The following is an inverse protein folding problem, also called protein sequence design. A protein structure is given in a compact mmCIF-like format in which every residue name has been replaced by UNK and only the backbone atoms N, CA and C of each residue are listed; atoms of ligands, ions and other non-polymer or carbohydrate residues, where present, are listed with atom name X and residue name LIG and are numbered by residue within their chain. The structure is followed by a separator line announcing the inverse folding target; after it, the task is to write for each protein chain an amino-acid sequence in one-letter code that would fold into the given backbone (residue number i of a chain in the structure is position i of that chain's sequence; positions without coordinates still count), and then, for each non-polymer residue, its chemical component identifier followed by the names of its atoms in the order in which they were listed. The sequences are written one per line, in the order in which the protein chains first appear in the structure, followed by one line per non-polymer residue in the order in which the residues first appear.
data_IF_918004250702
#
_entry.id   IF_918004250702
#
_cell.length_a   1.000
_cell.length_b   1.000
_cell.length_c   1.000
_cell.angle_alpha   90.00
_cell.angle_beta   90.00
_cell.angle_gamma   90.00
#
_symmetry.space_group_name_H-M   'P 1'
#
loop_
_entity.id
_entity.type
_entity.pdbx_description
1 polymer ?
#
# COMPACT_ATOMS: atom_id res chain seq x y z
N UNK A 1 -25.25 4.12 14.56
CA UNK A 1 -25.01 2.55 14.85
C UNK A 1 -23.27 1.72 14.96
N UNK A 2 -23.11 1.25 15.35
CA UNK A 2 -21.98 0.42 15.49
C UNK A 2 -21.82 -0.45 14.73
N UNK A 3 -20.61 -0.70 13.86
CA UNK A 3 -20.95 -1.61 12.62
C UNK A 3 -20.32 -3.23 13.53
N UNK A 4 -21.66 -4.13 12.81
CA UNK A 4 -22.01 -5.29 13.61
C UNK A 4 -20.80 -6.41 13.86
N UNK A 5 -19.73 -6.28 12.62
CA UNK A 5 -18.38 -7.02 12.61
C UNK A 5 -17.81 -6.31 13.82
N UNK A 6 -17.89 -4.70 14.42
CA UNK A 6 -16.88 -4.72 14.98
C UNK A 6 -17.60 -4.61 16.23
N UNK A 7 -18.56 -4.71 16.72
CA UNK A 7 -19.59 -4.90 17.84
C UNK A 7 -18.87 -6.18 18.50
N UNK A 8 -18.86 -7.09 17.48
CA UNK A 8 -18.73 -8.98 17.97
C UNK A 8 -17.29 -8.59 18.01
N UNK A 9 -16.44 -8.41 17.27
CA UNK A 9 -15.04 -8.14 17.84
C UNK A 9 -14.74 -7.57 18.99
N UNK A 10 -15.17 -6.30 19.24
CA UNK A 10 -14.82 -5.70 20.96
C UNK A 10 -15.46 -6.70 21.92
N UNK A 11 -17.04 -7.17 21.53
CA UNK A 11 -17.27 -7.90 22.99
C UNK A 11 -16.65 -9.47 22.91
N UNK A 12 -16.03 -9.67 21.76
CA UNK A 12 -15.41 -11.18 22.24
C UNK A 12 -13.99 -10.82 22.76
N UNK A 13 -13.10 -10.07 22.57
CA UNK A 13 -12.24 -9.87 22.67
C UNK A 13 -11.55 -8.70 24.12
N UNK A 14 -12.68 -8.15 24.37
CA UNK A 14 -12.55 -6.91 25.26
C UNK A 14 -13.75 -7.13 26.84
N UNK A 15 -12.91 -7.00 27.85
CA UNK A 15 -13.95 -7.31 29.13
C UNK A 15 -14.79 -6.02 29.39
N UNK A 16 -16.01 -6.80 29.51
CA UNK A 16 -17.12 -5.60 29.68
C UNK A 16 -16.70 -4.19 30.49
N UNK A 17 -16.33 -4.84 31.34
CA UNK A 17 -15.83 -3.44 32.66
C UNK A 17 -14.94 -2.33 31.51
N UNK A 18 -14.46 -2.68 30.43
CA UNK A 18 -13.76 -1.49 30.18
C UNK A 18 -14.47 -0.99 29.04
N UNK A 19 -15.30 -1.08 28.45
CA UNK A 19 -16.78 -0.35 27.62
C UNK A 19 -17.06 0.77 29.04
N UNK A 20 -17.61 0.11 30.03
CA UNK A 20 -18.11 1.18 31.11
C UNK A 20 -16.93 2.08 31.68
N UNK A 21 -15.15 2.05 31.75
CA UNK A 21 -14.38 2.47 32.62
C UNK A 21 -13.87 3.62 31.46
N UNK A 22 -13.75 3.33 30.23
CA UNK A 22 -13.29 3.63 29.08
C UNK A 22 -14.28 3.95 28.21
N UNK A 23 -15.50 3.92 27.55
CA UNK A 23 -15.95 4.59 27.02
C UNK A 23 -16.46 6.05 26.94
N UNK A 24 -15.76 7.01 26.04
CA UNK A 24 -16.12 7.95 26.43
C UNK A 24 -17.07 8.58 24.68
N UNK A 25 -18.39 9.34 25.45
CA UNK A 25 -19.58 9.40 24.19
C UNK A 25 -19.07 11.47 24.06
N UNK A 26 -19.38 11.86 23.11
CA UNK A 26 -19.33 13.16 22.59
C UNK A 26 -19.93 13.94 21.38
N UNK A 27 -21.36 13.50 21.77
CA UNK A 27 -22.48 14.28 20.59
C UNK A 27 -22.40 12.95 19.59
N UNK A 28 -23.02 11.80 20.66
CA UNK A 28 -23.27 10.50 19.54
C UNK A 28 -22.17 9.42 19.32
N UNK A 29 -21.08 10.16 19.33
CA UNK A 29 -19.69 9.80 18.49
C UNK A 29 -19.26 8.98 20.31
N UNK A 30 -18.85 7.50 19.59
CA UNK A 30 -18.22 6.55 20.40
C UNK A 30 -16.68 6.53 20.16
N UNK A 31 -16.46 6.58 21.45
CA UNK A 31 -14.10 6.65 21.43
C UNK A 31 -14.06 5.89 22.64
N UNK A 32 -13.53 4.41 22.30
CA UNK A 32 -12.18 3.86 23.10
C UNK A 32 -11.25 3.73 22.76
N UNK A 33 -10.83 4.48 23.62
CA UNK A 33 -8.33 5.06 23.59
C UNK A 33 -7.85 4.21 24.59
N UNK A 34 -6.96 3.45 23.68
CA UNK A 34 -5.76 2.62 24.75
C UNK A 34 -4.52 3.86 23.86
N UNK A 35 -3.33 3.43 25.13
CA UNK A 35 -2.00 3.46 25.17
C UNK A 35 -1.21 2.73 25.20
N UNK A 36 0.17 2.66 24.87
CA UNK A 36 1.36 1.73 24.75
C UNK A 36 1.64 1.50 26.30
N UNK A 37 1.16 1.86 27.21
CA UNK A 37 0.66 1.69 29.06
C UNK A 37 -0.10 0.80 28.85
N UNK A 38 -1.66 0.63 28.36
CA UNK A 38 -2.58 -0.86 28.50
C UNK A 38 -2.23 -1.45 27.44
N UNK A 39 -1.09 -2.38 27.86
CA UNK A 39 -0.59 -3.69 27.72
C UNK A 39 -1.26 -4.83 27.35
N UNK A 40 -1.95 -5.36 28.47
CA UNK A 40 -3.02 -5.98 28.77
C UNK A 40 -3.81 -6.27 27.84
N UNK A 41 -4.78 -4.84 27.44
CA UNK A 41 -5.93 -4.68 27.05
C UNK A 41 -5.28 -4.37 25.55
N UNK A 42 -4.25 -4.24 25.43
CA UNK A 42 -3.68 -4.36 23.80
C UNK A 42 -3.51 -5.71 23.83
N UNK A 43 -3.10 -6.24 24.22
CA UNK A 43 -2.73 -7.81 23.85
C UNK A 43 -4.07 -8.73 23.68
N UNK A 44 -5.60 -7.94 24.24
CA UNK A 44 -6.79 -8.53 23.76
C UNK A 44 -6.99 -8.07 22.49
N UNK A 45 -6.81 -7.22 21.72
CA UNK A 45 -6.89 -6.88 20.90
C UNK A 45 -6.06 -7.36 20.01
N UNK A 46 -5.39 -8.51 19.84
CA UNK A 46 -4.22 -9.03 18.99
C UNK A 46 -2.63 -7.99 19.32
N UNK A 47 -2.61 -6.87 19.73
CA UNK A 47 -1.88 -5.74 19.51
C UNK A 47 -0.58 -6.44 20.74
N UNK A 48 0.46 -6.31 20.06
CA UNK A 48 1.99 -6.60 20.61
C UNK A 48 2.54 -5.18 20.90
N UNK A 49 2.75 -4.71 21.99
CA UNK A 49 3.44 -3.06 22.45
C UNK A 49 5.02 -3.40 22.64
N UNK A 50 5.40 -2.73 21.64
CA UNK A 50 6.87 -2.70 22.04
C UNK A 50 7.45 -1.56 22.29
N UNK A 51 8.64 -0.72 22.25
CA UNK A 51 9.77 0.22 22.28
C UNK A 51 9.08 1.39 21.10
N UNK A 52 8.78 1.07 20.00
CA UNK A 52 8.46 1.79 19.06
C UNK A 52 7.08 2.17 19.38
N UNK A 53 5.88 1.34 19.48
CA UNK A 53 4.42 1.88 19.80
C UNK A 53 4.07 0.56 20.16
N UNK A 54 2.61 0.71 20.00
CA UNK A 54 1.19 1.57 19.36
C UNK A 54 1.23 2.86 20.50
N UNK A 55 1.58 4.41 19.88
CA UNK A 55 0.66 5.72 20.72
C UNK A 55 0.01 5.59 21.23
N UNK A 56 -1.06 5.15 20.00
CA UNK A 56 -2.90 5.49 20.49
C UNK A 56 -3.36 4.47 19.55
N UNK A 57 -4.19 3.43 19.91
CA UNK A 57 -5.35 3.05 19.22
C UNK A 57 -6.41 3.37 19.59
N UNK A 58 -7.51 3.55 18.91
CA UNK A 58 -8.94 3.92 18.86
C UNK A 58 -9.93 2.98 18.23
N UNK A 59 -10.99 2.99 18.96
CA UNK A 59 -12.23 2.02 18.37
C UNK A 59 -13.02 2.98 18.44
N UNK A 60 -13.52 3.47 17.18
CA UNK A 60 -14.21 4.83 17.51
C UNK A 60 -15.76 4.24 16.55
N UNK A 61 -16.87 5.16 16.80
CA UNK A 61 -17.99 4.62 16.28
C UNK A 61 -19.03 5.70 16.29
N UNK A 62 -19.79 5.73 15.13
CA UNK A 62 -21.34 6.95 15.41
C UNK A 62 -22.44 5.98 15.84
N UNK A 63 -22.52 6.43 17.28
CA UNK A 63 -24.53 6.03 17.68
C UNK A 63 -25.16 6.47 17.32
N UNK A 64 -25.90 7.62 16.59
CA UNK A 64 -26.44 8.03 16.35
C UNK A 64 -26.66 7.80 14.88
N UNK A 65 -25.77 7.22 14.09
CA UNK A 65 -26.18 6.95 12.77
C UNK A 65 -27.11 6.10 12.05
N UNK A 66 -27.92 6.35 11.40
CA UNK A 66 -28.70 5.21 11.06
C UNK A 66 -28.03 4.21 9.54
N UNK A 67 -26.61 4.42 9.51
CA UNK A 67 -25.36 3.49 8.74
C UNK A 67 -24.79 3.11 10.45
N UNK A 68 -24.54 1.57 10.06
CA UNK A 68 -23.21 1.44 10.88
C UNK A 68 -21.85 2.37 10.33
N UNK A 69 -21.46 2.90 10.99
CA UNK A 69 -20.15 3.97 10.89
C UNK A 69 -19.13 3.43 11.89
N UNK A 70 -18.51 3.02 11.62
CA UNK A 70 -17.11 2.86 12.88
C UNK A 70 -15.65 2.63 11.90
N UNK A 71 -14.74 2.28 12.64
CA UNK A 71 -13.75 1.72 12.91
C UNK A 71 -12.12 1.73 13.81
N UNK A 72 -11.24 1.56 13.33
CA UNK A 72 -9.98 1.76 13.75
C UNK A 72 -9.12 3.00 13.50
N UNK A 73 -8.80 3.59 14.87
CA UNK A 73 -7.36 4.49 14.08
C UNK A 73 -6.66 3.77 15.32
N UNK A 74 -4.88 4.01 14.76
CA UNK A 74 -3.99 3.28 15.15
C UNK A 74 -2.87 4.37 14.88
N UNK A 75 -2.15 5.14 16.13
CA UNK A 75 -0.79 5.61 15.60
C UNK A 75 0.22 4.83 16.27
N UNK A 76 0.71 4.30 15.51
CA UNK A 76 2.01 3.19 15.98
C UNK A 76 3.31 4.13 16.29
N UNK A 77 3.74 5.55 15.57
CA UNK A 77 4.81 5.93 16.54
C UNK A 77 4.81 7.19 15.90
N UNK A 78 5.12 8.63 16.74
CA UNK A 78 5.57 10.20 16.06
C UNK A 78 6.77 10.26 16.66
N UNK A 79 7.98 9.29 17.19
CA UNK A 79 9.31 9.75 16.87
C UNK A 79 9.99 10.25 16.11
N UNK A 80 9.26 10.04 14.59
CA UNK A 80 9.43 10.53 13.46
C UNK A 80 8.98 11.66 13.11
N UNK A 81 8.12 12.18 13.23
CA UNK A 81 7.64 13.13 13.56
C UNK A 81 6.16 13.53 13.93
N UNK A 82 5.25 14.38 13.31
CA UNK A 82 3.90 14.81 13.73
C UNK A 82 3.77 15.48 12.22
N UNK A 83 1.87 14.99 12.36
CA UNK A 83 1.44 13.94 12.82
C UNK A 83 2.14 12.60 11.68
N UNK A 84 1.23 11.42 12.42
CA UNK A 84 1.65 10.08 12.09
C UNK A 84 0.69 10.07 10.43
N UNK A 85 1.11 9.34 9.60
CA UNK A 85 0.71 9.17 8.15
C UNK A 85 0.26 8.27 7.60
N UNK A 86 -0.82 7.95 7.28
CA UNK A 86 -1.17 6.51 6.53
C UNK A 86 -2.61 6.57 6.14
N UNK A 87 -2.89 5.23 5.08
CA UNK A 87 -4.16 5.09 4.44
C UNK A 87 -5.43 4.72 5.30
N UNK A 88 -6.20 5.14 4.90
CA UNK A 88 -7.53 4.43 5.27
C UNK A 88 -8.12 3.27 4.54
N UNK A 89 -8.20 1.75 5.38
CA UNK A 89 -8.66 0.49 4.48
C UNK A 89 -9.47 0.38 5.14
N UNK A 90 -10.37 0.18 3.98
CA UNK A 90 -11.95 -0.18 4.29
C UNK A 90 -12.52 -1.99 4.13
N UNK A 91 -12.84 -2.60 4.84
CA UNK A 91 -13.07 -4.22 4.82
C UNK A 91 -13.90 -4.69 5.88
N UNK A 92 -14.78 -5.65 5.22
CA UNK A 92 -16.09 -5.72 6.67
C UNK A 92 -15.60 -6.53 7.74
N UNK A 93 -14.07 -7.20 7.93
CA UNK A 93 -13.97 -8.09 8.49
C UNK A 93 -12.14 -7.78 9.14
N UNK A 94 -11.94 -5.99 9.13
CA UNK A 94 -10.66 -5.33 9.50
C UNK A 94 -10.99 -5.91 11.04
N UNK A 95 -9.31 -5.69 11.57
CA UNK A 95 -8.80 -6.00 12.94
C UNK A 95 -8.23 -4.46 13.81
N UNK A 96 -8.08 -4.33 14.94
CA UNK A 96 -7.20 -3.68 15.32
C UNK A 96 -5.90 -3.40 15.19
N UNK A 97 -5.53 -5.29 15.16
CA UNK A 97 -4.36 -5.62 15.37
C UNK A 97 -3.67 -5.72 13.13
N UNK A 98 -4.57 -5.77 12.44
CA UNK A 98 -4.15 -5.35 11.18
C UNK A 98 -4.03 -4.13 10.51
N UNK A 99 -4.82 -3.47 11.06
CA UNK A 99 -4.26 -1.57 11.26
C UNK A 99 -3.31 -1.66 12.43
N UNK A 100 -3.06 -2.16 13.34
CA UNK A 100 -1.77 -1.59 13.92
C UNK A 100 -0.36 -2.40 12.95
N UNK A 101 -0.36 -3.32 12.26
CA UNK A 101 0.65 -4.15 11.68
C UNK A 101 0.49 -2.97 10.00
N UNK A 102 -0.41 -2.19 9.59
CA UNK A 102 0.03 -1.32 8.66
C UNK A 102 0.56 -0.65 8.92
N UNK A 103 0.01 -0.02 10.33
CA UNK A 103 0.80 1.43 11.39
C UNK A 103 2.19 1.41 11.35
N UNK A 104 2.51 0.30 11.60
CA UNK A 104 4.09 -0.49 11.84
C UNK A 104 4.51 0.11 10.61
N UNK A 105 4.18 -0.59 9.27
CA UNK A 105 4.67 -0.55 7.80
C UNK A 105 5.14 0.92 7.55
N UNK A 106 4.13 1.72 7.85
CA UNK A 106 4.22 3.23 7.78
C UNK A 106 5.04 4.16 8.78
N UNK A 107 5.62 3.71 9.69
CA UNK A 107 6.28 3.90 10.68
C UNK A 107 7.56 3.76 10.03
N UNK A 108 8.39 2.37 9.56
CA UNK A 108 9.16 1.73 8.86
C UNK A 108 9.54 2.23 7.36
N UNK A 109 8.20 2.71 6.50
CA UNK A 109 8.27 3.86 5.09
C UNK A 109 8.79 5.23 5.33
N UNK A 110 8.05 5.67 6.30
CA UNK A 110 8.31 6.99 7.09
C UNK A 110 10.20 7.51 7.11
N UNK A 111 10.67 6.63 8.14
CA UNK A 111 11.72 6.97 8.71
C UNK A 111 12.76 5.96 7.53
N UNK A 112 12.71 5.44 6.87
CA UNK A 112 13.17 4.93 5.86
C UNK A 112 13.60 5.96 4.64
N UNK A 113 12.14 6.63 4.26
CA UNK A 113 12.18 7.47 3.30
C UNK A 113 12.98 8.95 3.83
N UNK A 114 13.10 8.97 5.26
CA UNK A 114 13.75 10.37 5.94
C UNK A 114 12.54 11.45 5.90
N UNK A 115 11.32 10.95 6.07
CA UNK A 115 10.05 11.96 5.94
C UNK A 115 9.92 12.22 7.69
N UNK A 116 9.33 13.83 7.33
CA UNK A 116 9.26 13.93 9.07
C UNK A 116 7.67 13.88 9.20
N UNK A 117 7.38 12.48 10.00
CA UNK A 117 6.54 11.98 9.86
C UNK A 117 6.24 10.67 10.60
N UNK A 118 5.22 10.60 11.86
CA UNK A 118 5.04 9.03 12.59
C UNK A 118 4.27 8.22 11.38
N UNK A 119 4.01 6.76 11.70
CA UNK A 119 3.16 5.99 10.74
C UNK A 119 1.93 5.76 12.13
N UNK A 120 0.98 5.80 11.21
CA UNK A 120 -0.54 5.64 11.40
C UNK A 120 -1.26 4.83 10.55
N UNK A 121 -2.43 4.43 10.54
CA UNK A 121 -3.11 3.73 9.62
C UNK A 121 -4.50 3.65 10.16
N UNK A 122 -5.43 3.61 9.61
CA UNK A 122 -6.68 3.68 10.16
C UNK A 122 -7.15 2.56 9.01
N UNK A 123 -8.77 1.70 9.99
CA UNK A 123 -9.64 1.00 9.29
C UNK A 123 -11.02 1.18 9.28
N UNK A 124 -12.17 1.64 8.41
CA UNK A 124 -13.14 1.12 7.60
C UNK A 124 -13.86 0.02 7.92
N UNK A 125 -14.85 -0.70 8.97
CA UNK A 125 -15.60 -1.74 9.51
C UNK A 125 -16.54 -1.51 8.31
N UNK A 126 -16.84 -1.96 6.88
CA UNK A 126 -17.79 -2.21 6.14
C UNK A 126 -17.79 -3.22 5.04
N UNK A 127 -18.49 -3.23 4.54
CA UNK A 127 -18.66 -3.81 3.07
C UNK A 127 -17.84 -3.81 2.40
N UNK A 128 -17.71 -4.64 1.12
CA UNK A 128 -16.97 -4.11 -0.18
C UNK A 128 -17.93 -3.88 -1.24
N UNK A 129 -19.47 -4.46 -1.09
CA UNK A 129 -20.63 -4.35 -2.42
C UNK A 129 -21.39 -3.32 -1.78
N UNK A 130 -21.16 -2.09 -1.65
CA UNK A 130 -21.62 -0.80 -1.28
C UNK A 130 -22.13 0.04 -2.79
N UNK A 131 -23.29 0.29 -2.48
CA UNK A 131 -23.63 1.79 -3.71
C UNK A 131 -22.85 2.88 -3.35
N UNK A 132 -22.30 3.37 -4.35
CA UNK A 132 -21.69 4.73 -4.09
C UNK A 132 -21.97 5.41 -3.33
N UNK A 133 -22.89 5.97 -3.12
CA UNK A 133 -24.34 7.15 -2.45
C UNK A 133 -23.84 6.60 -0.62
N UNK A 134 -24.04 5.37 -0.89
CA UNK A 134 -24.05 4.34 0.52
C UNK A 134 -22.74 4.33 1.36
N UNK A 135 -21.36 3.74 0.12
CA UNK A 135 -19.98 4.21 0.65
C UNK A 135 -19.23 6.24 1.02
N UNK A 136 -19.71 6.68 0.12
CA UNK A 136 -19.63 8.30 0.98
C UNK A 136 -20.53 8.79 1.66
N UNK A 137 -21.66 8.20 2.38
CA UNK A 137 -22.01 8.80 3.30
C UNK A 137 -21.00 7.86 4.60
N UNK A 138 -20.61 6.61 4.62
CA UNK A 138 -20.22 6.27 5.39
C UNK A 138 -18.70 6.21 5.87
N UNK A 139 -18.21 6.89 4.93
CA UNK A 139 -16.65 7.79 4.64
C UNK A 139 -16.90 9.00 5.04
N UNK A 140 -17.94 9.97 5.02
CA UNK A 140 -17.99 11.53 5.39
C UNK A 140 -18.29 10.89 7.07
N UNK A 141 -18.89 10.12 7.59
CA UNK A 141 -19.36 9.49 8.75
C UNK A 141 -17.99 9.16 9.44
N UNK A 142 -17.27 8.35 8.53
CA UNK A 142 -15.82 8.16 9.31
C UNK A 142 -14.74 9.38 9.04
N UNK A 143 -15.09 10.19 8.73
CA UNK A 143 -14.54 11.65 8.37
C UNK A 143 -14.47 12.70 9.98
N UNK A 144 -16.43 12.78 10.11
CA UNK A 144 -16.56 13.15 11.17
C UNK A 144 -15.95 12.52 13.05
N UNK A 145 -15.67 11.39 12.62
CA UNK A 145 -14.72 10.58 13.54
C UNK A 145 -13.47 10.85 13.75
N UNK A 146 -12.42 10.53 12.94
CA UNK A 146 -10.86 10.96 12.80
C UNK A 146 -10.28 12.24 13.18
N UNK A 147 -12.10 13.56 12.96
CA UNK A 147 -11.81 14.44 12.98
C UNK A 147 -10.82 14.83 14.35
N UNK A 148 -11.32 14.24 15.62
CA UNK A 148 -10.43 14.37 17.25
C UNK A 148 -8.84 14.22 17.11
N UNK A 149 -8.58 13.66 15.98
CA UNK A 149 -6.90 12.91 15.68
C UNK A 149 -6.10 13.53 14.54
N UNK A 150 -6.78 14.96 13.82
CA UNK A 150 -6.10 15.44 13.21
C UNK A 150 -4.88 15.98 13.34
N UNK A 151 -4.43 16.27 14.33
CA UNK A 151 -3.19 16.72 15.04
C UNK A 151 -2.35 15.60 15.23
N UNK A 152 -2.07 14.16 14.83
CA UNK A 152 -1.78 13.25 15.24
C UNK A 152 -1.93 11.75 14.00
N UNK A 153 -2.92 12.08 13.80
CA UNK A 153 -3.20 11.12 12.46
C UNK A 153 -3.19 12.12 10.91
N UNK A 154 -2.98 11.94 9.85
CA UNK A 154 -2.93 12.57 8.66
C UNK A 154 -3.76 11.57 7.48
N UNK A 155 -4.39 11.01 7.29
CA UNK A 155 -5.36 9.88 6.32
C UNK A 155 -4.63 10.09 4.88
N UNK A 156 -5.15 9.06 4.19
CA UNK A 156 -3.93 8.73 2.41
C UNK A 156 -5.38 7.64 2.23
N UNK A 157 -5.25 7.18 0.72
CA UNK A 157 -6.03 6.05 0.54
C UNK A 157 -5.14 4.94 0.91
N UNK A 158 -5.88 3.67 0.97
CA UNK A 158 -5.51 2.88 0.26
C UNK A 158 -6.69 1.34 0.09
N UNK A 159 -6.82 0.09 0.56
CA UNK A 159 -7.57 -0.89 -0.27
C UNK A 159 -9.09 -0.73 0.16
N UNK A 160 -9.90 -0.48 -1.18
CA UNK A 160 -11.48 0.02 -0.60
C UNK A 160 -11.48 1.75 -0.34
N UNK A 161 -10.26 2.46 -0.73
CA UNK A 161 -10.66 3.64 -0.44
C UNK A 161 -9.89 4.19 -1.67
N UNK A 162 -10.12 5.81 -2.16
CA UNK A 162 -9.45 6.01 -3.72
C UNK A 162 -9.34 7.56 -3.05
N UNK A 163 -8.95 8.43 -3.96
CA UNK A 163 -8.94 9.94 -4.13
C UNK A 163 -10.19 10.70 -4.06
N UNK A 164 -11.51 10.15 -4.47
CA UNK A 164 -12.80 10.65 -4.28
C UNK A 164 -12.96 10.34 -2.57
N UNK A 165 -12.46 9.50 -2.27
CA UNK A 165 -12.51 9.43 -0.55
C UNK A 165 -11.75 10.59 -0.07
N UNK A 166 -10.45 10.51 0.06
CA UNK A 166 -9.82 11.70 0.32
C UNK A 166 -10.55 13.18 -0.22
N UNK A 167 -11.54 13.34 -1.00
CA UNK A 167 -11.89 14.48 -1.82
C UNK A 167 -12.92 14.85 -0.45
N UNK A 168 -14.08 13.70 0.21
CA UNK A 168 -15.05 13.70 1.21
C UNK A 168 -14.15 14.25 2.35
N UNK A 169 -12.82 13.57 3.06
CA UNK A 169 -12.45 14.03 3.95
C UNK A 169 -12.33 15.41 3.81
N UNK A 170 -11.55 15.77 2.86
CA UNK A 170 -11.10 16.43 3.04
C UNK A 170 -12.10 18.41 2.69
N UNK A 171 -13.24 17.83 2.35
CA UNK A 171 -14.79 18.42 3.05
C UNK A 171 -15.04 18.63 3.40
N UNK A 172 -14.34 17.44 4.72
CA UNK A 172 -15.13 17.65 6.18
C UNK A 172 -14.21 18.12 7.09
N UNK A 173 -13.31 17.60 6.74
CA UNK A 173 -11.83 18.46 7.76
C UNK A 173 -11.11 19.06 7.18
N UNK A 174 -10.95 19.71 6.11
CA UNK A 174 -9.95 20.82 5.67
C UNK A 174 -8.95 19.99 4.77
N UNK A 175 -8.45 20.92 3.69
CA UNK A 175 -7.69 20.30 2.68
C UNK A 175 -6.13 19.31 3.21
N UNK A 176 -5.96 19.90 4.43
CA UNK A 176 -4.53 19.59 4.81
C UNK A 176 -4.62 18.38 5.96
N UNK A 177 -5.99 17.90 5.57
CA UNK A 177 -6.17 17.19 6.69
C UNK A 177 -6.93 15.45 5.91
N UNK A 178 -6.32 15.37 4.52
CA UNK A 178 -6.13 14.29 3.68
C UNK A 178 -5.22 14.60 2.49
N UNK A 179 -4.64 13.16 2.29
CA UNK A 179 -3.59 13.12 1.89
C UNK A 179 -3.87 12.39 0.21
N UNK A 180 -3.63 12.30 -0.63
CA UNK A 180 -3.69 11.47 -1.84
C UNK A 180 -4.84 12.20 -2.54
N UNK A 181 -5.51 13.42 -2.67
CA UNK A 181 -6.62 14.31 -2.93
C UNK A 181 -6.56 14.01 -4.38
N UNK A 182 -7.78 14.64 -5.08
CA UNK A 182 -8.43 14.32 -7.01
C UNK A 182 -7.31 16.22 -6.85
N UNK A 183 -6.87 16.03 -8.79
CA UNK A 183 -5.91 17.14 -8.73
C UNK A 183 -7.10 18.69 -8.78
N UNK A 184 -8.31 18.49 -8.79
CA UNK A 184 -8.96 19.60 -8.19
C UNK A 184 -9.44 20.22 -6.91
N UNK A 185 -8.08 19.10 -6.09
CA UNK A 185 -8.34 19.98 -5.16
C UNK A 185 -6.44 20.05 -4.76
N UNK A 186 -5.68 20.18 -5.47
CA UNK A 186 -4.37 19.80 -5.69
C UNK A 186 -3.29 19.14 -5.35
N UNK A 187 -4.51 17.64 -5.45
CA UNK A 187 -3.30 16.46 -5.48
C UNK A 187 -2.86 15.86 -6.10
N UNK A 188 -2.10 15.47 -6.10
CA UNK A 188 -1.07 14.80 -6.92
C UNK A 188 -1.02 13.50 -8.03
N UNK A 189 -2.10 13.23 -7.49
CA UNK A 189 -2.68 11.64 -8.83
C UNK A 189 -1.58 10.26 -8.56
N UNK A 190 -1.40 10.27 -7.37
CA UNK A 190 0.02 9.26 -7.01
C UNK A 190 -0.84 7.86 -7.74
N UNK A 191 -1.89 7.72 -7.97
CA UNK A 191 -2.40 6.39 -8.19
C UNK A 191 -1.91 6.54 -9.78
N UNK A 192 -2.65 7.61 -10.61
CA UNK A 192 -2.53 7.39 -12.26
C UNK A 192 -0.74 7.80 -12.72
N UNK A 193 -0.01 8.11 -11.38
CA UNK A 193 1.32 8.25 -11.92
C UNK A 193 2.31 7.21 -11.83
N UNK A 194 1.67 5.85 -10.58
CA UNK A 194 2.24 4.73 -10.35
C UNK A 194 3.23 5.44 -9.55
N UNK A 195 3.33 6.29 -9.13
CA UNK A 195 4.59 6.62 -7.79
C UNK A 195 5.03 5.63 -6.60
N UNK A 196 4.00 4.60 -6.62
CA UNK A 196 4.96 3.28 -5.54
C UNK A 196 5.47 2.52 -6.40
N UNK A 197 4.81 1.94 -7.88
CA UNK A 197 6.07 1.36 -9.37
C UNK A 197 7.49 2.19 -9.52
N UNK A 198 7.39 3.61 -9.48
CA UNK A 198 8.74 4.35 -9.87
C UNK A 198 9.56 4.23 -8.79
N UNK A 199 9.01 4.18 -7.49
CA UNK A 199 10.26 3.42 -6.45
C UNK A 199 10.66 2.49 -6.71
N UNK A 200 10.15 1.04 -6.88
CA UNK A 200 10.49 -0.36 -7.52
C UNK A 200 11.66 -0.25 -8.56
N UNK A 201 11.37 0.58 -9.38
CA UNK A 201 12.09 1.09 -10.82
C UNK A 201 13.19 1.68 -10.04
N UNK A 202 12.86 2.71 -9.35
CA UNK A 202 13.96 3.14 -8.94
C UNK A 202 15.52 2.43 -8.05
N UNK A 203 14.55 1.94 -6.96
CA UNK A 203 15.45 0.52 -6.39
C UNK A 203 15.60 -0.49 -7.24
N UNK A 204 15.28 -1.02 -8.68
CA UNK A 204 15.91 -1.35 -9.44
C UNK A 204 17.57 -1.61 -9.70
N UNK A 205 17.17 0.10 -10.71
CA UNK A 205 18.28 0.86 -10.95
C UNK A 205 19.86 1.20 -9.79
N UNK A 206 19.55 1.29 -8.45
CA UNK A 206 20.20 1.57 -7.73
C UNK A 206 21.24 -0.05 -7.71
N UNK A 207 20.59 -1.03 -7.01
CA UNK A 207 21.39 -2.29 -7.61
C UNK A 207 22.27 -2.35 -8.38
N UNK A 208 21.89 -2.25 -9.93
CA UNK A 208 22.80 -2.48 -10.82
C UNK A 208 23.89 -1.84 -10.44
N UNK A 209 23.69 -0.71 -10.32
CA UNK A 209 25.37 0.28 -10.28
C UNK A 209 26.29 -0.30 -9.10
N UNK A 210 25.82 -0.70 -8.06
CA UNK A 210 26.78 -1.10 -6.80
C UNK A 210 26.39 -2.76 -6.19
N UNK A 211 26.03 -3.39 -7.54
CA UNK A 211 25.99 -5.38 -7.49
C UNK A 211 27.41 -5.74 -7.66
N UNK A 212 28.08 -5.16 -8.89
CA UNK A 212 29.96 -5.11 -9.00
C UNK A 212 30.49 -5.10 -8.00
N UNK A 213 30.33 -4.46 -7.20
CA UNK A 213 31.23 -3.98 -5.13
C UNK A 213 30.31 -5.28 -4.76
N UNK A 214 29.58 -6.02 -4.75
CA UNK A 214 29.26 -7.01 -3.98
C UNK A 214 30.22 -8.21 -3.91
N UNK A 215 30.38 -8.35 -5.03
CA UNK A 215 31.93 -9.49 -5.59
C UNK A 215 32.19 -9.40 -4.73
N UNK A 216 32.92 -8.85 -3.40
CA UNK A 216 34.00 -8.81 -2.40
C UNK A 216 33.01 -9.90 -1.65
N UNK A 217 32.19 -10.37 -1.40
CA UNK A 217 31.44 -10.98 -0.59
C UNK A 217 31.38 -12.40 -1.37
N UNK A 218 31.48 -13.24 -0.32
CA UNK A 218 31.85 -14.90 -0.68
C UNK A 218 30.75 -15.39 -0.99
N UNK A 219 29.28 -14.71 -0.99
CA UNK A 219 28.30 -15.31 -1.57
C UNK A 219 27.64 -14.63 -2.96
N UNK A 220 28.73 -13.84 -3.19
CA UNK A 220 28.44 -12.73 -4.36
C UNK A 220 29.45 -13.03 -5.18
N UNK A 221 30.03 -13.48 -5.25
CA UNK A 221 31.71 -13.91 -6.07
C UNK A 221 31.68 -14.66 -7.09
N UNK A 222 30.77 -15.43 -7.37
CA UNK A 222 30.00 -15.73 -8.66
C UNK A 222 28.42 -15.01 -9.60
N UNK A 223 28.63 -13.97 -8.79
CA UNK A 223 27.25 -13.02 -9.33
C UNK A 223 27.78 -12.35 -10.83
N UNK A 224 26.77 -13.03 -11.66
CA UNK A 224 26.38 -12.21 -12.85
C UNK A 224 25.62 -11.19 -13.37
N UNK A 225 26.10 -10.47 -13.85
CA UNK A 225 25.36 -9.19 -14.22
C UNK A 225 25.40 -9.08 -16.03
N UNK A 226 24.31 -9.23 -16.21
CA UNK A 226 24.20 -9.31 -17.58
C UNK A 226 23.97 -7.77 -18.30
N UNK A 227 24.90 -7.57 -19.38
CA UNK A 227 23.96 -6.43 -19.94
C UNK A 227 22.71 -5.84 -20.23
N UNK A 228 22.56 -4.52 -20.37
CA UNK A 228 21.26 -4.07 -20.17
C UNK A 228 20.01 -4.82 -20.93
N UNK A 229 20.30 -5.02 -22.23
CA UNK A 229 19.98 -5.76 -23.41
C UNK A 229 19.43 -7.57 -22.75
N UNK A 230 19.86 -7.92 -22.08
CA UNK A 230 20.30 -9.45 -21.57
C UNK A 230 19.64 -9.36 -20.13
N UNK A 231 18.87 -8.42 -19.81
CA UNK A 231 18.76 -8.13 -18.22
C UNK A 231 17.13 -8.58 -17.95
N UNK A 232 16.33 -9.73 -17.87
CA UNK A 232 15.22 -10.21 -17.71
C UNK A 232 14.43 -9.95 -16.03
N UNK A 233 13.20 -10.02 -16.07
CA UNK A 233 12.52 -9.39 -15.00
C UNK A 233 10.97 -10.37 -15.14
N UNK A 234 10.83 -10.65 -13.55
CA UNK A 234 9.85 -11.68 -13.28
C UNK A 234 9.09 -10.37 -12.52
N UNK A 235 7.64 -10.41 -12.74
CA UNK A 235 6.28 -9.78 -11.95
C UNK A 235 5.30 -10.15 -11.07
N UNK A 236 5.27 -10.82 -10.15
CA UNK A 236 4.34 -11.76 -9.39
C UNK A 236 3.48 -10.45 -9.14
N UNK A 237 2.27 -10.56 -9.62
CA UNK A 237 0.60 -9.40 -10.16
C UNK A 237 1.14 -8.40 -10.82
N UNK A 238 -0.16 -8.62 -11.67
CA UNK A 238 0.05 -7.66 -12.59
C UNK A 238 -0.89 -6.56 -12.46
N UNK A 239 -1.20 -6.34 -11.08
CA UNK A 239 -2.24 -5.29 -10.56
C UNK A 239 -1.21 -3.95 -10.48
N UNK A 240 -1.67 -2.68 -9.60
CA UNK A 240 -1.16 -1.10 -9.78
C UNK A 240 0.22 -1.19 -10.09
N UNK A 241 0.67 -2.11 -9.01
CA UNK A 241 2.32 -1.72 -8.96
C UNK A 241 2.75 -2.18 -9.91
N UNK A 242 2.76 -3.70 -10.34
CA UNK A 242 2.89 -4.05 -11.27
C UNK A 242 2.89 -4.03 -12.94
N UNK A 243 1.75 -3.49 -13.39
CA UNK A 243 1.44 -2.96 -14.17
C UNK A 243 2.34 -1.80 -14.59
N UNK A 244 2.44 -0.36 -13.58
CA UNK A 244 3.48 0.86 -13.46
C UNK A 244 4.45 0.52 -13.69
N UNK A 245 4.84 -0.50 -12.71
CA UNK A 245 6.21 -0.94 -12.64
C UNK A 245 6.73 -1.43 -14.20
N UNK A 246 5.97 -2.30 -14.68
CA UNK A 246 6.36 -2.63 -16.45
C UNK A 246 6.69 -1.73 -17.30
N UNK A 247 5.66 -0.62 -17.21
CA UNK A 247 5.70 0.39 -17.80
C UNK A 247 6.23 1.29 -17.86
N UNK A 248 6.77 1.29 -16.62
CA UNK A 248 8.00 2.62 -15.92
C UNK A 248 9.11 1.56 -16.22
N UNK A 249 9.27 0.97 -16.42
CA UNK A 249 10.23 -0.23 -16.85
C UNK A 249 10.68 0.35 -18.16
N UNK A 250 9.62 -0.01 -19.26
CA UNK A 250 10.14 -0.07 -20.96
C UNK A 250 10.13 1.36 -21.21
N UNK A 251 9.52 2.61 -20.36
CA UNK A 251 10.14 3.90 -20.65
C UNK A 251 11.28 4.73 -20.26
N UNK A 252 11.77 3.53 -19.28
CA UNK A 252 13.39 4.24 -18.60
C UNK A 252 14.36 3.74 -19.18
N UNK A 253 13.68 2.12 -19.24
CA UNK A 253 14.91 1.18 -19.92
C UNK A 253 14.44 0.06 -20.42
N UNK A 254 14.42 0.67 -21.81
CA UNK A 254 13.37 0.02 -22.88
C UNK A 254 14.05 -1.68 -23.57
N UNK A 255 15.63 -1.57 -23.26
CA UNK A 255 16.48 -3.19 -23.70
C UNK A 255 16.08 -3.81 -22.43
N UNK A 256 15.76 -3.63 -21.58
CA UNK A 256 15.03 -4.45 -20.23
C UNK A 256 14.01 -5.36 -20.96
N UNK A 257 13.71 -6.81 -20.83
CA UNK A 257 12.56 -7.63 -20.78
C UNK A 257 12.13 -7.91 -19.51
N UNK A 258 10.49 -7.41 -19.68
CA UNK A 258 9.34 -8.02 -19.02
C UNK A 258 8.97 -9.69 -19.57
N UNK A 259 9.99 -11.07 -19.11
CA UNK A 259 9.54 -12.16 -19.40
C UNK A 259 8.74 -12.75 -19.11
N UNK A 260 8.03 -12.38 -17.51
CA UNK A 260 7.15 -13.55 -17.10
C UNK A 260 6.14 -12.22 -16.24
N UNK A 261 4.97 -12.38 -16.53
CA UNK A 261 3.62 -11.81 -15.02
C UNK A 261 2.59 -12.97 -14.82
N UNK A 262 2.52 -12.18 -13.47
CA UNK A 262 1.06 -13.14 -13.31
C UNK A 262 -0.04 -12.38 -12.46
N UNK A 263 -1.45 -12.64 -12.63
CA UNK A 263 -2.29 -12.16 -11.86
C UNK A 263 -3.19 -13.03 -11.15
N UNK A 264 -4.38 -13.29 -10.78
CA UNK A 264 -5.54 -13.69 -10.00
C UNK A 264 -5.47 -15.02 -11.32
N UNK A 265 -5.60 -14.92 -12.39
CA UNK A 265 -6.25 -15.78 -13.39
C UNK A 265 -5.32 -16.77 -14.14
N UNK A 266 -3.81 -16.14 -13.82
CA UNK A 266 -2.60 -17.63 -14.06
C UNK A 266 -1.21 -16.93 -14.39
N UNK A 267 -0.32 -16.92 -14.72
CA UNK A 267 0.98 -16.41 -15.23
C UNK A 267 1.31 -16.39 -16.91
N UNK A 268 1.74 -15.58 -17.60
CA UNK A 268 2.56 -15.56 -18.80
C UNK A 268 3.81 -15.50 -18.68
N UNK A 269 4.61 -15.91 -20.05
CA UNK A 269 6.03 -16.34 -19.77
C UNK A 269 6.24 -16.49 -21.25
N UNK A 270 7.55 -15.59 -21.42
CA UNK A 270 8.06 -15.17 -22.73
C UNK A 270 9.74 -14.90 -22.77
N UNK A 271 10.58 -16.04 -23.25
CA UNK A 271 11.93 -15.07 -22.88
C UNK A 271 12.24 -14.26 -24.03
N UNK A 272 11.81 -14.25 -25.07
CA UNK A 272 11.70 -13.27 -25.60
C UNK A 272 11.62 -11.92 -25.44
N UNK A 273 10.64 -11.77 -24.23
CA UNK A 273 10.17 -10.51 -23.58
C UNK A 273 8.43 -10.37 -24.06
N UNK A 274 7.31 -9.81 -23.03
CA UNK A 274 6.06 -10.05 -23.01
C UNK A 274 6.10 -8.24 -23.43
N UNK A 275 4.93 -8.23 -24.55
CA UNK A 275 4.12 -6.88 -25.53
C UNK A 275 3.74 -6.18 -24.00
N UNK A 276 4.35 -5.39 -23.33
CA UNK A 276 3.75 -4.32 -21.69
C UNK A 276 2.98 -3.76 -22.75
N UNK A 277 3.07 -2.81 -23.66
CA UNK A 277 2.64 -1.81 -23.93
C UNK A 277 0.56 -2.21 -24.71
N UNK A 278 0.73 -3.48 -24.65
CA UNK A 278 -0.24 -4.30 -24.80
C UNK A 278 -1.25 -4.49 -23.73
N UNK A 279 -0.21 -5.85 -22.90
CA UNK A 279 -0.83 -5.91 -21.34
C UNK A 279 -1.37 -4.67 -20.62
N UNK A 280 -0.53 -3.50 -20.79
CA UNK A 280 -1.15 -2.15 -20.04
C UNK A 280 -1.86 -1.73 -20.67
N UNK A 281 -2.36 -1.66 -21.70
CA UNK A 281 -4.12 -1.43 -22.27
C UNK A 281 -4.85 -2.43 -21.74
N UNK A 282 -4.50 -3.46 -21.63
CA UNK A 282 -5.73 -4.65 -20.80
C UNK A 282 -5.76 -4.55 -19.84
N UNK A 283 -4.91 -4.23 -18.94
CA UNK A 283 -4.69 -4.08 -17.48
C UNK A 283 -5.68 -2.73 -17.02
N UNK A 284 -5.58 -1.70 -17.81
CA UNK A 284 -6.30 -0.65 -17.98
C UNK A 284 -7.88 -0.96 -17.75
N UNK A 285 -8.49 -1.80 -18.72
CA UNK A 285 -9.93 -2.11 -19.39
C UNK A 285 -10.06 -2.83 -18.32
N UNK A 286 -9.08 -4.09 -17.89
CA UNK A 286 -10.14 -5.57 -17.35
C UNK A 286 -9.83 -5.44 -16.23
N UNK A 287 -8.43 -4.80 -16.11
CA UNK A 287 -7.84 -5.37 -14.28
C UNK A 287 -7.06 -6.50 -14.41
N UNK A 288 -7.67 -7.80 -14.47
CA UNK A 288 -6.62 -8.91 -15.07
C UNK A 288 -6.46 -8.91 -16.57
N UNK A 289 -5.18 -9.41 -16.99
CA UNK A 289 -4.55 -9.75 -17.81
C UNK A 289 -4.21 -11.10 -18.31
N UNK A 290 -3.96 -11.57 -17.92
CA UNK A 290 -3.28 -13.29 -18.32
C UNK A 290 -4.34 -14.14 -18.94
N UNK A 291 -5.61 -14.34 -18.60
CA UNK A 291 -6.94 -14.81 -19.41
C UNK A 291 -6.72 -14.90 -20.68
N UNK A 292 -6.99 -13.18 -20.45
CA UNK A 292 -7.61 -12.52 -21.89
C UNK A 292 -6.06 -12.56 -22.76
N UNK A 293 -5.28 -11.91 -22.35
CA UNK A 293 -4.20 -12.47 -23.74
C UNK A 293 -4.16 -13.68 -24.33
N UNK A 294 -4.54 -14.59 -22.90
CA UNK A 294 -3.99 -16.10 -23.48
C UNK A 294 -5.14 -16.59 -24.37
N UNK A 295 -6.51 -15.93 -24.35
CA UNK A 295 -7.69 -16.45 -25.37
C UNK A 295 -7.56 -15.77 -26.69
N UNK A 296 -7.55 -14.17 -26.62
CA UNK A 296 -7.16 -13.43 -27.73
C UNK A 296 -5.92 -13.36 -28.74
N UNK A 297 -4.74 -13.88 -28.30
CA UNK A 297 -3.71 -14.23 -28.53
C UNK A 297 -3.33 -15.29 -28.90
N UNK A 298 -2.79 -15.95 -27.71
CA UNK A 298 -2.28 -17.29 -27.39
C UNK A 298 -2.87 -18.43 -28.39
N UNK A 299 -4.42 -18.78 -28.42
CA UNK A 299 -5.34 -19.16 -28.73
C UNK A 299 -5.37 -19.33 -29.91
N UNK A 300 -5.36 -17.98 -30.63
CA UNK A 300 -5.27 -17.42 -31.38
C UNK A 300 -4.07 -18.04 -33.02
N UNK A 301 -3.09 -18.16 -32.21
CA UNK A 301 -1.91 -18.70 -33.06
C UNK A 301 -1.63 -20.37 -32.88
N UNK A 302 -2.54 -20.53 -32.30
CA UNK A 302 -2.20 -21.66 -31.67
C UNK A 302 -0.93 -22.51 -30.72
N UNK A 303 -0.50 -23.69 -31.33
CA UNK A 303 1.18 -23.89 -30.46
C UNK A 303 2.28 -23.51 -31.28
N UNK A 304 1.97 -22.81 -32.24
CA UNK A 304 3.02 -22.28 -32.31
C UNK A 304 3.39 -20.45 -32.06
N UNK A 305 2.61 -20.13 -30.59
CA UNK A 305 2.82 -19.07 -30.17
C UNK A 305 3.36 -19.29 -28.73
N UNK A 306 4.99 -18.05 -28.83
CA UNK A 306 5.56 -18.59 -28.27
C UNK A 306 5.54 -18.31 -26.49
N UNK A 307 4.62 -17.43 -26.58
CA UNK A 307 4.23 -17.32 -24.90
C UNK A 307 3.55 -18.21 -23.97
N UNK A 308 4.17 -19.18 -23.10
CA UNK A 308 3.39 -19.67 -22.01
C UNK A 308 2.39 -19.31 -21.03
N UNK A 309 1.28 -20.00 -21.11
CA UNK A 309 0.21 -19.82 -20.16
C UNK A 309 -0.06 -20.74 -19.32
N UNK A 310 -0.38 -20.48 -18.04
CA UNK A 310 -0.94 -21.62 -17.06
C UNK A 310 -1.93 -20.69 -16.12
N UNK A 311 -3.10 -21.59 -15.74
CA UNK A 311 -4.12 -20.97 -14.47
C UNK A 311 -3.27 -20.91 -13.06
N UNK A 312 -2.04 -21.74 -12.86
CA UNK A 312 -1.44 -21.60 -11.68
C UNK A 312 -0.31 -20.43 -11.48
N UNK A 313 -0.99 -19.04 -11.06
CA UNK A 313 -0.21 -18.27 -10.65
C UNK A 313 1.24 -18.40 -10.48
N UNK A 314 1.42 -19.24 -9.17
CA UNK A 314 2.83 -19.46 -8.50
C UNK A 314 3.93 -20.09 -9.36
N UNK A 315 3.44 -20.87 -10.51
CA UNK A 315 4.32 -21.20 -11.67
C UNK A 315 5.16 -20.50 -11.90
N UNK A 316 4.83 -18.72 -12.07
CA UNK A 316 5.64 -17.92 -12.83
C UNK A 316 7.15 -18.35 -11.52
N UNK A 317 6.96 -18.41 -10.28
CA UNK A 317 8.14 -18.28 -9.47
C UNK A 317 8.95 -19.88 -9.68
N UNK A 318 8.79 -20.39 -10.67
CA UNK A 318 10.00 -21.52 -10.72
C UNK A 318 10.45 -20.90 -12.26
N UNK A 319 10.24 -20.05 -12.65
CA UNK A 319 11.01 -19.54 -13.75
C UNK A 319 12.10 -18.51 -13.70
N UNK A 320 13.43 -18.70 -14.69
CA UNK A 320 14.41 -17.91 -14.26
C UNK A 320 14.75 -16.19 -14.95
N UNK A 321 15.10 -15.42 -13.97
CA UNK A 321 15.75 -14.64 -14.62
C UNK A 321 16.69 -13.82 -13.97
N UNK A 322 16.86 -12.41 -13.95
CA UNK A 322 17.58 -11.61 -13.70
C UNK A 322 17.32 -11.03 -11.98
N UNK A 323 15.88 -10.61 -12.52
CA UNK A 323 15.55 -9.66 -11.03
C UNK A 323 13.69 -10.70 -11.10
N UNK A 324 13.32 -10.45 -9.65
CA UNK A 324 12.08 -11.10 -9.32
C UNK A 324 11.20 -9.81 -8.73
N UNK A 325 10.08 -9.61 -9.25
CA UNK A 325 9.40 -8.02 -8.77
C UNK A 325 8.36 -8.75 -7.95
N UNK A 326 8.02 -9.13 -6.65
CA UNK A 326 6.95 -9.45 -5.87
C UNK A 326 5.90 -8.32 -5.89
N UNK A 327 4.80 -8.53 -6.54
CA UNK A 327 4.40 -6.75 -6.24
C UNK A 327 2.22 -7.22 -5.89
N UNK A 328 2.70 -8.72 -5.84
CA UNK A 328 0.85 -9.50 -5.16
C UNK A 328 0.65 -8.82 -4.15
N UNK A 329 -0.15 -8.70 -3.33
CA UNK A 329 -0.73 -8.35 -2.02
C UNK A 329 -0.18 -9.87 -1.15
N UNK A 330 0.31 -10.76 -1.59
CA UNK A 330 1.03 -11.09 -0.93
C UNK A 330 2.57 -11.00 -0.44
N UNK A 331 2.86 -11.53 1.22
CA UNK A 331 3.02 -11.37 2.10
C UNK A 331 4.39 -12.70 2.00
N UNK A 332 4.08 -13.30 2.06
CA UNK A 332 4.62 -14.78 2.19
C UNK A 332 5.29 -15.57 0.25
N UNK A 333 5.29 -14.60 -0.50
CA UNK A 333 5.49 -14.98 -1.89
C UNK A 333 7.07 -16.36 -1.51
N UNK A 334 7.85 -16.17 -0.66
CA UNK A 334 8.71 -17.33 -0.42
C UNK A 334 9.00 -17.61 1.23
N UNK A 335 8.95 -19.21 1.53
CA UNK A 335 9.35 -19.58 2.68
C UNK A 335 9.75 -20.60 2.73
N UNK A 336 10.61 -21.04 3.84
CA UNK A 336 11.90 -22.29 3.66
C UNK A 336 10.94 -23.81 3.93
N UNK A 337 9.90 -23.67 4.45
CA UNK A 337 8.85 -24.64 4.54
C UNK A 337 7.19 -24.32 3.91
N UNK A 338 7.36 -25.48 3.37
CA UNK A 338 5.63 -24.84 3.36
C UNK A 338 4.26 -25.49 3.81
N UNK A 339 4.71 -25.66 5.17
CA UNK A 339 3.40 -25.05 6.26
C UNK A 339 3.71 -24.01 6.49
N UNK A 340 4.46 -23.13 6.10
CA UNK A 340 4.21 -21.51 6.26
C UNK A 340 3.15 -20.86 5.23
N UNK A 341 2.34 -22.12 3.91
CA UNK A 341 2.04 -21.95 3.09
C UNK A 341 2.10 -20.69 2.36
N UNK A 342 3.34 -20.28 1.42
CA UNK A 342 4.02 -19.76 0.75
C UNK A 342 3.40 -20.09 -1.06
N UNK A 343 3.30 -18.94 -1.97
CA UNK A 343 3.25 -19.15 -2.83
C UNK A 343 5.12 -20.24 -3.81
N UNK A 344 5.82 -20.18 -3.16
CA UNK A 344 6.98 -20.99 -3.26
C UNK A 344 7.55 -21.29 -2.37
N UNK A 345 8.08 -22.49 -2.02
CA UNK A 345 9.39 -22.64 -1.37
C UNK A 345 10.54 -22.21 -2.16
N UNK A 346 12.03 -21.92 -0.86
CA UNK A 346 13.49 -21.56 -1.56
C UNK A 346 13.54 -22.80 -2.17
N UNK A 347 13.64 -23.89 -1.83
CA UNK A 347 14.07 -25.08 -2.63
C UNK A 347 13.80 -24.79 -4.43
N UNK A 348 12.40 -24.80 -4.70
CA UNK A 348 12.21 -24.72 -5.74
C UNK A 348 11.94 -23.90 -6.43
N UNK A 349 12.28 -22.10 -5.83
CA UNK A 349 12.35 -21.15 -6.42
C UNK A 349 13.27 -20.94 -7.60
N UNK A 350 12.74 -20.30 -8.79
CA UNK A 350 13.76 -19.80 -10.15
C UNK A 350 14.78 -19.18 -9.68
N UNK A 351 16.16 -19.66 -10.69
CA UNK A 351 17.37 -18.64 -10.14
C UNK A 351 17.01 -17.24 -10.22
N UNK A 352 17.37 -16.10 -9.69
CA UNK A 352 17.49 -15.14 -9.60
C UNK A 352 18.52 -14.19 -8.90
N UNK A 353 19.14 -13.26 -8.92
CA UNK A 353 20.34 -12.36 -8.56
C UNK A 353 19.81 -11.40 -7.54
N UNK A 354 18.58 -10.86 -7.84
CA UNK A 354 18.47 -9.75 -6.84
C UNK A 354 16.86 -9.48 -6.97
N UNK A 355 15.74 -9.59 -5.58
CA UNK A 355 14.24 -9.39 -5.61
C UNK A 355 14.54 -7.92 -5.19
N UNK A 356 13.00 -7.66 -6.21
CA UNK A 356 12.58 -6.11 -5.52
C UNK A 356 11.67 -5.99 -4.92
N UNK A 357 11.05 -5.94 -3.73
CA UNK A 357 9.31 -5.98 -3.12
C UNK A 357 8.58 -4.95 -3.39
N UNK A 358 8.26 -5.18 -4.23
CA UNK A 358 7.23 -4.15 -4.58
C UNK A 358 5.57 -4.75 -3.83
N UNK A 359 5.52 -5.48 -3.07
CA UNK A 359 4.57 -5.79 -2.22
C UNK A 359 4.70 -5.50 -0.94
N UNK A 360 3.59 -5.27 -0.07
CA UNK A 360 4.22 -5.30 1.55
C UNK A 360 4.23 -6.32 2.12
N UNK A 361 5.70 -6.81 2.29
CA UNK A 361 5.83 -8.01 2.87
C UNK A 361 6.38 -7.95 4.83
N UNK A 362 6.54 -6.99 5.21
CA UNK A 362 6.61 -6.78 6.20
C UNK A 362 5.47 -6.71 7.60
N UNK A 363 5.99 -8.10 8.57
CA UNK A 363 4.99 -7.88 9.48
C UNK A 363 5.43 -8.01 10.58
N UNK A 364 4.90 -7.42 11.92
CA UNK A 364 5.20 -7.55 12.91
C UNK A 364 5.28 -8.80 13.76
N UNK A 365 4.19 -9.64 13.50
CA UNK A 365 4.36 -10.97 13.94
C UNK A 365 5.23 -11.66 14.32
N UNK A 366 5.47 -12.38 15.16
CA UNK A 366 6.48 -13.23 15.45
C UNK A 366 7.23 -14.16 14.27
N UNK A 367 6.02 -14.97 14.67
CA UNK A 367 6.29 -16.21 13.60
C UNK A 367 6.32 -15.76 12.04
N UNK A 368 5.75 -14.85 11.48
CA UNK A 368 6.12 -14.57 10.49
C UNK A 368 7.48 -13.58 9.87
N UNK A 369 7.76 -12.89 11.16
CA UNK A 369 9.04 -12.08 11.02
C UNK A 369 10.29 -13.45 11.18
N UNK A 370 10.13 -14.75 12.21
CA UNK A 370 10.97 -15.42 12.35
C UNK A 370 10.88 -16.59 10.31
N UNK A 371 10.08 -16.60 10.01
CA UNK A 371 10.12 -17.44 8.67
C UNK A 371 10.17 -16.25 7.97
N UNK A 372 10.42 -15.27 7.80
CA UNK A 372 11.17 -14.31 6.60
C UNK A 372 12.59 -14.25 7.07
N UNK A 373 13.11 -14.23 8.63
CA UNK A 373 14.55 -14.53 8.52
C UNK A 373 14.81 -15.29 8.38
N UNK A 374 14.35 -16.80 8.51
CA UNK A 374 15.09 -17.90 7.74
C UNK A 374 15.01 -18.28 6.40
N UNK A 375 13.85 -17.30 5.64
CA UNK A 375 14.22 -17.03 4.06
C UNK A 375 15.54 -16.49 3.41
N UNK A 376 15.17 -15.41 4.39
CA UNK A 376 16.15 -14.22 3.78
C UNK A 376 17.65 -14.69 3.94
N UNK A 377 17.73 -15.65 5.19
CA UNK A 377 19.14 -16.09 5.75
C UNK A 377 19.52 -17.09 4.29
N UNK A 378 18.51 -18.08 3.78
CA UNK A 378 18.94 -18.80 2.98
C UNK A 378 19.30 -18.46 1.42
N UNK A 379 18.11 -17.45 0.96
CA UNK A 379 18.00 -16.86 -0.32
C UNK A 379 19.38 -15.71 -0.31
N UNK A 380 19.73 -15.14 0.79
CA UNK A 380 20.65 -13.82 0.57
C UNK A 380 21.90 -14.47 0.75
N UNK A 381 22.27 -15.46 1.71
CA UNK A 381 23.49 -16.35 1.83
C UNK A 381 24.11 -17.72 1.58
N UNK A 382 22.80 -18.16 1.10
CA UNK A 382 23.41 -19.54 0.39
C UNK A 382 22.87 -19.69 -1.14
N UNK A 383 22.08 -18.95 -1.40
CA UNK A 383 21.63 -18.66 -2.84
C UNK A 383 22.53 -17.41 -3.16
N UNK A 384 22.79 -16.56 -3.05
CA UNK A 384 23.37 -15.30 -3.57
C UNK A 384 22.46 -14.54 -4.34
N UNK A 385 21.24 -14.60 -3.43
CA UNK A 385 20.42 -13.45 -4.25
C UNK A 385 20.41 -12.12 -3.12
N UNK A 386 20.39 -11.03 -3.68
CA UNK A 386 19.83 -9.93 -2.87
C UNK A 386 18.46 -9.64 -2.79
N UNK A 387 18.07 -9.24 -1.39
CA UNK A 387 16.70 -8.19 -1.53
C UNK A 387 16.61 -7.37 -1.13
N UNK A 388 16.30 -6.51 -1.83
CA UNK A 388 15.78 -4.98 -1.42
C UNK A 388 13.79 -4.74 -0.71
N UNK A 389 14.48 -4.47 0.26
CA UNK A 389 13.08 -4.76 1.24
C UNK A 389 11.90 -3.75 0.91
N UNK A 390 10.81 -3.98 1.07
CA UNK A 390 9.22 -3.58 0.75
C UNK A 390 9.52 -2.12 1.35
N UNK A 391 9.40 -1.63 2.34
CA UNK A 391 9.30 -0.33 3.09
C UNK A 391 10.32 0.51 2.32
N UNK A 392 11.45 0.33 2.13
CA UNK A 392 12.29 0.74 0.82
C UNK A 392 11.88 0.71 -0.26
N UNK A 393 11.73 -0.21 -1.02
CA UNK A 393 11.03 -0.11 -2.61
C UNK A 393 9.91 0.10 -2.51
N UNK A 394 8.87 0.55 -2.15
CA UNK A 394 7.42 0.86 -2.29
C UNK A 394 7.22 2.20 -1.62
N UNK A 395 8.25 2.60 -1.41
CA UNK A 395 7.70 3.96 -0.59
C UNK A 395 7.80 5.32 -1.29
N UNK A 396 7.33 4.99 -3.25
CA UNK A 396 7.26 6.40 -3.61
C UNK A 396 5.66 6.87 -3.10
N UNK A 397 4.91 5.98 -3.46
CA UNK A 397 3.74 6.82 -2.97
C UNK A 397 3.51 7.34 -1.51
N UNK A 398 4.27 7.10 -0.59
CA UNK A 398 3.55 7.57 0.65
C UNK A 398 4.97 8.78 0.50
N UNK A 399 6.05 9.07 -0.36
CA UNK A 399 6.87 10.61 -0.67
C UNK A 399 6.05 11.32 -1.08
N UNK A 400 5.17 10.81 -2.33
CA UNK A 400 4.23 11.76 -3.33
C UNK A 400 3.50 12.57 -2.20
N UNK A 401 2.63 11.24 -1.55
CA UNK A 401 1.86 11.46 -0.69
C UNK A 401 2.56 12.80 0.49
N UNK A 402 3.54 12.86 1.12
CA UNK A 402 4.30 13.48 2.03
C UNK A 402 4.55 14.53 1.79
N UNK A 403 5.51 14.64 0.23
CA UNK A 403 5.05 16.50 -0.35
C UNK A 403 4.01 17.03 -0.86
N UNK A 404 2.62 16.29 -0.88
CA UNK A 404 1.57 16.74 -0.61
C UNK A 404 0.93 17.50 -0.03
N UNK A 405 1.29 17.48 1.51
CA UNK A 405 1.49 18.14 2.39
C UNK A 405 2.53 19.16 3.12
N UNK A 406 3.58 18.61 2.84
CA UNK A 406 4.72 19.36 2.86
C UNK A 406 4.71 20.94 1.75
N UNK A 407 4.20 20.92 0.93
CA UNK A 407 3.67 22.30 -0.03
C UNK A 407 2.39 22.06 0.37
N UNK A 408 2.42 23.11 1.26
CA UNK A 408 0.92 23.47 2.25
C UNK A 408 0.20 24.08 1.20
N UNK A 409 -0.75 24.28 1.32
CA UNK A 409 -2.30 24.71 0.91
C UNK A 409 -2.48 25.79 0.90
N UNK A 410 -2.24 27.13 0.10
CA UNK A 410 -1.96 28.51 0.59
C UNK A 410 -3.09 28.64 1.16
N UNK A 411 -3.20 29.91 2.24
CA UNK A 411 -4.58 30.38 2.83
C UNK A 411 -5.36 30.89 2.24
N UNK A 412 -5.34 31.52 1.45
CA UNK A 412 -6.69 31.82 0.07
C UNK A 412 -7.29 30.60 -0.12
N UNK A 413 -6.41 29.75 -0.88
CA UNK A 413 -7.31 28.24 -1.58
C UNK A 413 -7.32 27.29 0.11
N UNK A 414 -7.58 27.83 1.23
CA UNK A 414 -8.29 27.17 2.19
C UNK A 414 -9.95 26.89 2.17
N UNK A 415 -10.11 25.38 2.26
CA UNK A 415 -11.75 25.53 2.43
C UNK A 415 -12.57 26.28 3.82
N UNK A 416 -13.22 27.86 3.46
CA UNK A 416 -13.75 28.23 4.41
C UNK A 416 -14.33 27.89 5.61
N UNK A 417 -14.09 27.87 6.71
CA UNK A 417 -14.30 26.87 7.93
C UNK A 417 -15.98 26.75 7.88
N UNK A 418 -17.00 27.94 7.62
CA UNK A 418 -17.95 27.86 7.35
C UNK A 418 -18.64 26.71 6.07
N UNK A 419 -17.99 26.62 5.23
CA UNK A 419 -18.23 25.76 4.03
C UNK A 419 -17.70 24.30 4.12
N UNK A 420 -17.03 24.31 5.45
CA UNK A 420 -16.73 22.32 5.92
C UNK A 420 -17.92 21.41 5.91
N UNK A 421 -18.07 20.61 5.79
CA UNK A 421 -19.14 19.37 5.35
C UNK A 421 -20.26 19.49 4.42
N UNK A 422 -20.78 20.91 3.74
CA UNK A 422 -20.97 21.72 2.64
C UNK A 422 -20.62 21.17 1.59
N UNK A 423 -21.03 19.89 1.33
CA UNK A 423 -20.37 19.66 -0.88
C UNK A 423 -20.38 20.25 -1.92
N UNK A 424 -22.10 20.75 -1.75
CA UNK A 424 -21.97 21.68 -2.65
C UNK A 424 -21.27 23.04 -2.79
N UNK A 425 -21.36 23.71 -1.75
CA UNK A 425 -20.55 25.25 -1.43
C UNK A 425 -19.14 24.58 -1.82
N UNK A 426 -18.39 23.46 -0.93
CA UNK A 426 -17.29 23.48 -1.24
C UNK A 426 -16.82 23.03 -3.28
N UNK A 427 -17.58 22.15 -3.48
CA UNK A 427 -17.47 22.03 -5.14
C UNK A 427 -17.51 23.25 -5.74
N UNK A 428 -18.41 24.61 -5.54
CA UNK A 428 -18.25 25.67 -6.17
C UNK A 428 -17.39 26.10 -5.75
N UNK A 429 -16.71 26.52 -4.68
CA UNK A 429 -15.84 27.13 -4.25
C UNK A 429 -14.35 26.58 -5.04
N UNK A 430 -14.19 25.07 -5.34
CA UNK A 430 -13.29 24.65 -6.10
C UNK A 430 -12.97 24.53 -7.04
N UNK A 431 -14.43 24.75 -8.08
CA UNK A 431 -14.40 25.24 -9.35
C UNK A 431 -13.68 26.75 -9.38
N UNK A 432 -14.00 27.48 -8.94
CA UNK A 432 -14.04 29.41 -9.14
C UNK A 432 -12.21 29.11 -9.04
N UNK A 433 -11.44 28.34 -8.01
CA UNK A 433 -9.97 28.23 -8.22
C UNK A 433 -9.57 27.00 -8.73
N UNK A 434 -9.89 26.69 -10.13
CA UNK A 434 -9.61 25.41 -10.89
C UNK A 434 -8.06 25.61 -11.31
N UNK A 435 -8.15 26.71 -11.61
CA UNK A 435 -6.32 26.91 -12.44
C UNK A 435 -5.11 27.16 -10.97
N UNK A 436 -5.53 27.56 -9.96
CA UNK A 436 -4.67 27.52 -8.87
C UNK A 436 -4.98 26.41 -8.24
N UNK A 437 -5.65 25.35 -7.60
CA UNK A 437 -5.66 24.04 -7.49
C UNK A 437 -4.64 23.08 -8.42
N UNK A 438 -5.04 23.36 -9.62
CA UNK A 438 -3.93 22.83 -10.82
C UNK A 438 -2.56 22.87 -10.87
N UNK A 439 -2.28 24.56 -10.65
CA UNK A 439 -0.92 24.82 -10.40
C UNK A 439 -0.13 24.27 -8.95
N UNK A 440 -0.87 24.03 -7.69
CA UNK A 440 -0.71 23.37 -6.56
C UNK A 440 -0.35 22.22 -6.92
N UNK A 441 -0.87 21.31 -7.66
CA UNK A 441 -0.87 20.02 -7.69
C UNK A 441 0.16 19.61 -8.83
N UNK A 442 0.73 20.40 -9.93
CA UNK A 442 1.79 20.44 -10.27
C UNK A 442 3.29 20.68 -9.46
N UNK A 443 3.50 22.06 -8.81
CA UNK A 443 4.47 21.87 -7.68
C UNK A 443 4.43 20.78 -6.66
N UNK A 444 3.03 20.25 -6.03
CA UNK A 444 3.38 19.24 -4.93
C UNK A 444 3.90 18.14 -6.44
N UNK A 445 3.76 17.86 -7.17
CA UNK A 445 4.21 16.53 -8.35
C UNK A 445 5.47 17.02 -8.35
N UNK A 446 6.04 17.99 -8.74
CA UNK A 446 7.61 18.16 -8.98
C UNK A 446 8.33 18.35 -7.85
N UNK A 447 7.63 18.30 -6.68
CA UNK A 447 8.26 18.76 -5.28
C UNK A 447 8.42 16.93 -5.11
N UNK A 448 7.71 15.79 -5.39
CA UNK A 448 7.30 14.56 -5.21
C UNK A 448 8.53 13.91 -6.28
N UNK A 449 8.97 14.53 -7.26
CA UNK A 449 9.70 13.86 -8.49
C UNK A 449 11.31 14.44 -7.87
N UNK A 450 11.44 15.14 -7.45
CA UNK A 450 12.53 16.01 -6.55
C UNK A 450 13.33 15.21 -5.42
N UNK A 451 12.17 14.85 -4.81
CA UNK A 451 13.12 14.08 -3.69
C UNK A 451 13.22 12.76 -3.54
#
# INVERSE_FOLDING_TARGET
MIPKNMESFLNEHLPKATFKARLKKDQGKCYLEFSNLDVHLLSHLGIISDKVGPHLVACIWDEESPLEIGGYVVVDSLAGGRPSMGGIRMLPNISPSDIHNLARGMTLKNAAANLPYGGGKAGIVAERSLSAERHTKIVRGFAKLIRRYKNIYLPGPDVGTNDADMKSIAIENGLDNALSKPADMGGNRIDELGAAAGGVIIALQTPLKIMPRLRILPQFVNLEIPNIENLTILIQGFGAVGAHASRILKERLPEVKVIGISDLEGYLYNESGLPIGELFKLWKENKLVTNIYFKNQIISEGYKHPTKFSTNADNLLLEHAFCFIPAAPIFNYLCVRSSENPSMTVDRMGKWSVIIEGANTYSPDPYRKTARIRMEQIVYREKGVMIANDYLVNSGGVIFAAQEHIVKTPDHLQIPEEMLGNSEAVNRWLKDHTNEFAELSKQRLIAGQEY
#
